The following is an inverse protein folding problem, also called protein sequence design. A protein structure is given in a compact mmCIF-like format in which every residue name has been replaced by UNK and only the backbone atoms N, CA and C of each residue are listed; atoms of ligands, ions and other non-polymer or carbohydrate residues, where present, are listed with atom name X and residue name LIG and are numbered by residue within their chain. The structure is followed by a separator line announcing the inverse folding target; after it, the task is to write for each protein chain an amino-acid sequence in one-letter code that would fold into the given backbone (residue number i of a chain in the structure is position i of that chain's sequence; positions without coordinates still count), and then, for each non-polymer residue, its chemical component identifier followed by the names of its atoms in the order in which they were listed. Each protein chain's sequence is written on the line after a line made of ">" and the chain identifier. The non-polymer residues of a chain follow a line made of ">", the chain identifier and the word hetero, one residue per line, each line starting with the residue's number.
data_IF_141085474202
#
_entry.id   IF_141085474202
#
_cell.length_a   1.000
_cell.length_b   1.000
_cell.length_c   1.000
_cell.angle_alpha   90.00
_cell.angle_beta   90.00
_cell.angle_gamma   90.00
#
_symmetry.space_group_name_H-M   'P 1'
#
loop_
_entity.id
_entity.type
_entity.pdbx_description
1 polymer ?
#
# COMPACT_ATOMS: atom_id res chain seq x y z
N UNK A 1 8.08 3.97 -8.83
CA UNK A 1 8.21 3.93 -7.37
C UNK A 1 7.68 2.74 -6.81
N UNK A 2 8.36 2.74 -5.21
CA UNK A 2 8.60 1.84 -4.88
C UNK A 2 7.08 1.18 -3.44
N UNK A 3 6.13 0.62 -3.71
CA UNK A 3 5.26 0.47 -2.84
C UNK A 3 4.86 -0.84 -2.06
N UNK A 4 4.97 -0.44 -0.77
CA UNK A 4 5.15 -1.47 0.56
C UNK A 4 3.92 -2.67 0.61
N UNK A 5 4.80 -4.01 0.03
CA UNK A 5 4.22 -5.23 0.06
C UNK A 5 2.73 -5.66 1.33
N UNK A 6 3.24 -4.69 2.74
CA UNK A 6 2.44 -4.82 3.10
C UNK A 6 2.35 -4.06 4.32
N UNK A 7 1.46 -3.01 4.97
CA UNK A 7 1.63 -2.60 6.05
C UNK A 7 0.38 -3.06 7.11
N UNK A 8 0.43 -2.17 8.48
CA UNK A 8 -0.03 -2.57 9.82
C UNK A 8 -1.32 -1.89 9.81
N UNK A 9 -2.66 -3.20 10.01
CA UNK A 9 -3.53 -2.67 10.31
C UNK A 9 -3.89 -1.68 11.33
N UNK A 10 -4.37 -0.57 10.81
CA UNK A 10 -4.65 0.57 12.07
C UNK A 10 -6.18 0.03 13.13
N UNK A 11 -7.05 -0.75 12.78
CA UNK A 11 -8.02 -1.32 13.55
C UNK A 11 -7.43 -2.35 14.13
N UNK A 12 -6.63 -3.14 13.82
CA UNK A 12 -6.40 -4.38 14.85
C UNK A 12 -4.87 -4.57 15.04
N UNK A 13 -4.43 -4.09 14.16
CA UNK A 13 -2.44 -4.46 14.35
C UNK A 13 -2.06 -5.26 13.44
N UNK A 14 -2.78 -6.14 12.82
CA UNK A 14 -2.48 -7.44 12.07
C UNK A 14 -1.81 -7.07 10.93
N UNK A 15 -1.37 -8.22 10.07
CA UNK A 15 -0.81 -7.80 8.88
C UNK A 15 -2.20 -6.99 7.42
N UNK A 16 -1.89 -6.44 7.16
CA UNK A 16 -2.62 -6.13 5.71
C UNK A 16 -1.82 -6.09 4.37
N UNK A 17 -2.32 -7.02 3.07
CA UNK A 17 -1.66 -7.35 2.12
C UNK A 17 -2.01 -6.26 0.91
N UNK A 18 -0.83 -5.61 0.09
CA UNK A 18 -1.23 -4.57 -1.08
C UNK A 18 -2.27 -5.77 -2.29
N UNK A 19 -3.19 -5.49 -2.31
CA UNK A 19 -4.43 -6.28 -3.61
C UNK A 19 -4.62 -5.56 -4.49
N UNK A 20 -3.99 -4.23 -5.00
CA UNK A 20 -3.68 -3.56 -6.42
C UNK A 20 -2.97 -3.82 -6.82
N UNK A 21 -3.14 -3.98 -8.52
CA UNK A 21 -1.91 -4.25 -9.15
C UNK A 21 -1.70 -2.68 -10.08
N UNK A 22 -0.28 -2.73 -10.20
CA UNK A 22 0.15 -1.64 -10.72
C UNK A 22 -0.32 -1.69 -12.36
N UNK A 23 -0.52 -0.88 -12.93
CA UNK A 23 -0.17 -1.07 -14.62
C UNK A 23 0.92 -1.20 -14.98
N UNK A 24 0.84 -2.43 -16.11
CA UNK A 24 1.49 -3.52 -16.72
C UNK A 24 2.63 -2.60 -17.32
N UNK A 25 2.47 -1.14 -17.99
CA UNK A 25 4.13 -0.68 -18.60
C UNK A 25 4.43 0.80 -17.88
N UNK A 26 3.18 0.97 -16.98
CA UNK A 26 3.48 2.58 -16.21
C UNK A 26 3.43 2.46 -14.76
N UNK A 27 3.81 1.42 -14.31
CA UNK A 27 3.54 1.18 -12.69
C UNK A 27 2.69 1.84 -11.65
N UNK A 28 2.97 1.89 -10.92
CA UNK A 28 2.27 3.09 -9.91
C UNK A 28 2.76 3.94 -9.96
N UNK A 29 2.03 5.15 -9.75
CA UNK A 29 2.34 6.45 -9.67
C UNK A 29 1.26 7.27 -8.50
N UNK A 30 2.01 8.54 -8.37
CA UNK A 30 1.43 9.56 -7.45
C UNK A 30 0.39 10.18 -8.03
N UNK A 31 -0.60 10.05 -6.44
CA UNK A 31 -1.99 10.45 -6.50
C UNK A 31 -3.02 8.67 -7.04
N UNK A 32 -2.40 8.03 -7.50
CA UNK A 32 -3.45 6.57 -7.34
C UNK A 32 -3.58 6.21 -6.09
N UNK A 33 -4.71 5.31 -5.83
CA UNK A 33 -5.36 4.93 -5.00
C UNK A 33 -5.35 2.98 -4.94
N UNK A 34 -4.17 3.34 -4.14
CA UNK A 34 -4.00 1.49 -3.96
C UNK A 34 -4.90 0.80 -2.18
N UNK A 35 -5.34 -0.39 -2.13
CA UNK A 35 -6.04 -1.43 -1.45
C UNK A 35 -5.22 -2.18 -1.26
N UNK A 36 -4.89 -2.25 0.51
CA UNK A 36 -4.69 -2.79 1.02
C UNK A 36 -5.94 -3.88 1.77
N UNK A 37 -5.18 -4.74 2.14
CA UNK A 37 -6.42 -5.92 2.94
C UNK A 37 -5.83 -6.84 4.27
N UNK A 38 -6.63 -6.54 5.35
CA UNK A 38 -5.82 -7.33 6.73
C UNK A 38 -6.07 -8.93 6.66
N UNK A 39 -5.52 -9.64 6.53
CA UNK A 39 -5.51 -11.12 6.70
C UNK A 39 -6.85 -11.32 8.34
N UNK A 40 -6.12 -10.54 9.22
CA UNK A 40 -7.11 -11.09 10.83
C UNK A 40 -8.61 -10.18 10.80
N UNK A 41 -8.38 -9.34 10.07
CA UNK A 41 -9.90 -8.36 10.66
C UNK A 41 -10.73 -8.56 9.19
N UNK A 42 -10.12 -9.06 7.74
CA UNK A 42 -10.43 -8.90 6.89
C UNK A 42 -10.75 -7.41 6.01
N UNK A 43 -11.06 -6.44 6.99
CA UNK A 43 -10.91 -4.96 6.67
C UNK A 43 -10.73 -4.42 5.29
N UNK A 44 -10.61 -3.53 4.73
CA UNK A 44 -9.65 -2.55 3.43
C UNK A 44 -9.67 -1.36 3.74
N UNK A 45 -8.30 -1.13 3.32
CA UNK A 45 -7.48 0.24 3.07
C UNK A 45 -7.45 0.93 1.81
N UNK A 46 -7.88 1.72 1.52
CA UNK A 46 -7.97 2.44 0.60
C UNK A 46 -6.79 3.70 0.61
N UNK A 47 -5.64 3.87 0.14
CA UNK A 47 -4.34 4.94 0.30
C UNK A 47 -3.84 5.43 -1.05
N UNK A 48 -3.96 7.00 -0.87
CA UNK A 48 -3.69 7.71 -1.73
C UNK A 48 -2.21 7.69 -2.07
N UNK A 49 -1.17 7.33 -2.98
CA UNK A 49 0.15 7.65 -3.00
C UNK A 49 0.63 8.82 -2.99
N UNK A 50 1.78 9.27 -2.09
CA UNK A 50 2.35 10.63 -2.38
C UNK A 50 3.82 10.35 -3.01
N UNK A 51 4.34 11.71 -3.81
CA UNK A 51 5.34 11.49 -4.05
C UNK A 51 6.98 11.29 -3.77
N UNK A 52 6.41 11.60 -2.50
CA UNK A 52 8.06 11.15 -1.40
C UNK A 52 7.79 9.76 -0.58
N UNK A 53 6.89 8.99 -1.23
CA UNK A 53 6.94 7.50 -0.94
C UNK A 53 7.77 6.41 -1.86
N UNK A 54 8.71 7.04 -1.68
CA UNK A 54 9.90 6.03 -2.27
C UNK A 54 10.75 5.69 -1.10
N UNK A 55 9.93 4.80 -0.63
CA UNK A 55 10.97 3.99 0.90
C UNK A 55 12.12 3.75 0.03
N UNK A 56 13.34 4.39 0.73
CA UNK A 56 14.54 4.43 1.30
C UNK A 56 15.45 5.80 2.19
N UNK A 57 13.97 5.44 3.08
CA UNK A 57 14.28 6.22 4.39
C UNK A 57 15.01 5.49 4.94
N UNK A 58 15.67 4.73 5.22
CA UNK A 58 17.13 3.81 6.31
C UNK A 58 17.41 4.97 6.84
N UNK A 59 17.33 5.57 7.83
CA UNK A 59 18.43 6.57 8.96
C UNK A 59 18.61 5.36 9.78
#
# INVERSE_FOLDING_TARGET
>A
MRIPQTIVCVDCGGVCHLISYAEPDEGFRPGDIVAYRCEDCLDRWDMELDIDDDIDRAE
#
